data_IF_573525671082
#
_entry.id   IF_573525671082
#
_cell.length_a   1.000
_cell.length_b   1.000
_cell.length_c   1.000
_cell.angle_alpha   90.00
_cell.angle_beta   90.00
_cell.angle_gamma   90.00
#
_symmetry.space_group_name_H-M   'P 1'
#
loop_
_entity.id
_entity.type
_entity.pdbx_description
1 polymer ?
#
# COMPACT_ATOMS: atom_id res chain seq x y z
N UNK A 1 -13.12 -17.21 -20.89
CA UNK A 1 -11.88 -16.56 -20.69
C UNK A 1 -11.50 -16.79 -18.66
N UNK A 2 -13.25 -15.93 -18.33
CA UNK A 2 -13.33 -15.84 -16.76
C UNK A 2 -13.10 -17.37 -16.32
N UNK A 3 -13.92 -18.22 -17.20
CA UNK A 3 -13.41 -19.55 -15.94
C UNK A 3 -12.48 -19.75 -15.79
N UNK A 4 -11.09 -19.63 -16.51
CA UNK A 4 -9.78 -20.09 -16.36
C UNK A 4 -9.33 -19.53 -15.49
N UNK A 5 -9.28 -18.12 -15.06
CA UNK A 5 -8.84 -17.23 -13.95
C UNK A 5 -9.92 -17.96 -12.74
N UNK A 6 -10.84 -17.75 -12.79
CA UNK A 6 -12.00 -18.19 -11.57
C UNK A 6 -11.13 -19.40 -11.19
N UNK A 7 -11.13 -20.48 -11.74
CA UNK A 7 -10.53 -21.85 -11.93
C UNK A 7 -8.90 -21.91 -11.01
N UNK A 8 -8.63 -20.82 -10.97
CA UNK A 8 -6.73 -21.24 -10.30
C UNK A 8 -7.38 -21.52 -8.89
N UNK A 9 -8.80 -20.93 -8.08
CA UNK A 9 -8.90 -21.47 -6.94
C UNK A 9 -9.88 -22.49 -7.18
N UNK A 10 -10.34 -23.48 -6.30
CA UNK A 10 -11.39 -25.04 -6.71
C UNK A 10 -11.83 -24.96 -5.11
N UNK A 11 -13.17 -25.19 -4.51
CA UNK A 11 -13.76 -25.12 -3.66
C UNK A 11 -14.39 -26.19 -3.98
N UNK A 12 -14.89 -27.22 -2.81
CA UNK A 12 -15.58 -28.42 -2.65
C UNK A 12 -16.25 -27.90 -1.49
N UNK A 13 -17.81 -28.60 -1.37
CA UNK A 13 -18.44 -29.12 -0.13
C UNK A 13 -19.02 -27.30 -0.01
N UNK A 14 -19.98 -27.20 0.84
CA UNK A 14 -20.98 -25.95 0.89
C UNK A 14 -22.14 -25.98 0.36
N UNK A 15 -23.03 -24.57 0.01
CA UNK A 15 -24.09 -25.25 -0.31
C UNK A 15 -23.79 -23.83 -2.17
N UNK A 16 -24.34 -24.26 -2.85
CA UNK A 16 -24.44 -23.38 -4.50
C UNK A 16 -24.67 -21.92 -3.97
N UNK A 17 -24.66 -21.31 -2.96
CA UNK A 17 -25.10 -19.93 -2.52
C UNK A 17 -23.24 -19.45 -2.04
N UNK A 18 -23.08 -20.13 -1.20
CA UNK A 18 -21.87 -20.25 -0.93
C UNK A 18 -21.02 -20.28 -1.57
N UNK A 19 -20.46 -21.46 -2.79
CA UNK A 19 -19.67 -21.18 -3.63
C UNK A 19 -19.97 -20.13 -4.57
N UNK A 20 -21.34 -19.42 -4.62
CA UNK A 20 -21.55 -18.33 -5.67
C UNK A 20 -21.21 -16.88 -5.27
N UNK A 21 -21.06 -16.72 -3.70
CA UNK A 21 -20.80 -15.98 -3.02
C UNK A 21 -19.15 -15.91 -3.52
N UNK A 22 -18.49 -16.67 -3.23
CA UNK A 22 -17.12 -17.16 -2.91
C UNK A 22 -16.44 -16.57 -4.33
N UNK A 23 -16.53 -17.66 -5.75
CA UNK A 23 -16.92 -17.18 -7.15
C UNK A 23 -16.69 -15.45 -7.64
N UNK A 24 -17.89 -14.86 -6.76
CA UNK A 24 -18.43 -13.38 -7.21
C UNK A 24 -17.50 -12.65 -6.42
N UNK A 25 -16.86 -13.06 -5.19
CA UNK A 25 -15.65 -12.50 -4.47
C UNK A 25 -14.28 -12.30 -5.35
N UNK A 26 -14.06 -13.68 -5.67
CA UNK A 26 -12.74 -14.22 -6.24
C UNK A 26 -12.59 -13.19 -7.90
N UNK A 27 -14.10 -13.25 -8.42
CA UNK A 27 -14.38 -11.98 -9.78
C UNK A 27 -13.63 -10.58 -9.25
N UNK A 28 -14.08 -10.15 -8.35
CA UNK A 28 -14.22 -8.53 -8.12
C UNK A 28 -12.35 -8.36 -7.73
N UNK A 29 -11.78 -9.34 -7.20
CA UNK A 29 -10.46 -9.11 -7.17
C UNK A 29 -9.65 -9.15 -8.26
N UNK A 30 -10.56 -9.64 -9.43
CA UNK A 30 -9.30 -9.48 -10.71
C UNK A 30 -9.87 -8.33 -11.65
N UNK A 31 -10.89 -7.76 -10.93
CA UNK A 31 -11.14 -6.33 -11.96
C UNK A 31 -10.11 -5.51 -12.40
N UNK A 32 -9.42 -5.17 -11.14
CA UNK A 32 -8.31 -4.21 -10.87
C UNK A 32 -7.65 -5.16 -10.27
N UNK A 33 -6.12 -4.74 -10.70
CA UNK A 33 -5.51 -3.12 -11.53
C UNK A 33 -5.73 -4.10 -12.74
N UNK A 34 -6.44 -2.88 -14.30
CA UNK A 34 -6.51 -3.24 -15.29
C UNK A 34 -5.26 -2.91 -16.03
N UNK A 35 -5.48 -3.40 -17.48
CA UNK A 35 -4.17 -3.09 -18.55
C UNK A 35 -4.65 -1.88 -18.84
N UNK A 36 -3.43 -1.10 -18.65
CA UNK A 36 -3.08 0.14 -19.30
C UNK A 36 -2.44 0.47 -20.84
N UNK A 37 -3.09 -0.25 -21.15
CA UNK A 37 -2.54 -0.08 -22.88
C UNK A 37 -3.53 0.07 -24.49
N UNK A 38 -3.18 0.53 -25.32
CA UNK A 38 -4.17 0.49 -26.42
C UNK A 38 -3.64 -0.61 -26.83
N UNK A 39 -4.08 -1.42 -28.13
CA UNK A 39 -4.43 -2.60 -28.91
C UNK A 39 -2.99 -2.83 -29.46
N UNK A 40 -2.19 -1.53 -29.16
CA UNK A 40 -1.02 -1.49 -30.29
C UNK A 40 0.67 -1.58 -28.95
N UNK A 41 0.01 -1.63 -27.80
CA UNK A 41 0.85 -1.25 -26.74
C UNK A 41 1.28 0.38 -26.00
N UNK A 42 -0.05 1.45 -26.81
CA UNK A 42 0.67 2.82 -26.62
C UNK A 42 0.20 3.11 -25.18
N UNK A 43 0.32 3.97 -24.21
CA UNK A 43 -0.24 4.49 -23.05
C UNK A 43 0.29 5.71 -22.91
N UNK A 44 -0.35 6.74 -22.18
CA UNK A 44 -0.25 7.64 -21.40
C UNK A 44 1.08 8.27 -20.18
N UNK A 45 1.63 8.05 -20.33
CA UNK A 45 3.25 8.41 -18.74
C UNK A 45 2.39 8.65 -18.25
N UNK A 46 3.25 9.07 -17.16
CA UNK A 46 3.16 10.09 -16.14
C UNK A 46 3.68 11.47 -15.91
N UNK A 47 4.43 11.74 -17.56
CA UNK A 47 4.67 13.04 -17.70
C UNK A 47 4.08 13.27 -19.01
N UNK A 48 2.65 12.94 -18.76
CA UNK A 48 1.70 12.69 -19.89
C UNK A 48 2.15 12.75 -21.67
N UNK A 49 3.61 12.22 -21.87
CA UNK A 49 3.92 11.43 -23.08
C UNK A 49 3.31 10.37 -23.51
N UNK A 50 3.19 9.94 -24.42
CA UNK A 50 2.54 8.97 -25.22
C UNK A 50 3.99 8.31 -25.23
N UNK A 51 3.67 6.97 -24.42
CA UNK A 51 4.76 5.65 -24.40
C UNK A 51 4.59 4.10 -24.75
N UNK A 52 5.58 3.60 -25.42
CA UNK A 52 5.07 1.99 -25.53
C UNK A 52 5.19 1.18 -24.61
N UNK A 53 4.46 0.41 -24.17
CA UNK A 53 4.43 -0.74 -22.89
C UNK A 53 5.71 -1.38 -23.67
N UNK A 54 6.56 -1.75 -22.26
CA UNK A 54 7.56 -3.04 -22.45
C UNK A 54 6.77 -4.19 -22.54
N UNK A 55 7.69 -5.02 -23.51
CA UNK A 55 7.28 -6.67 -23.35
C UNK A 55 7.45 -7.39 -22.32
N UNK A 56 8.23 -6.86 -21.46
CA UNK A 56 8.88 -7.56 -20.58
C UNK A 56 7.46 -8.23 -19.11
N UNK A 57 6.79 -6.74 -19.24
CA UNK A 57 5.68 -7.02 -18.64
C UNK A 57 4.22 -6.38 -19.11
N UNK A 58 3.41 -6.33 -18.30
CA UNK A 58 1.68 -5.88 -18.55
C UNK A 58 1.59 -4.37 -17.82
N UNK A 59 1.62 -3.62 -18.38
CA UNK A 59 1.51 -1.89 -18.06
C UNK A 59 0.11 -1.80 -17.27
N UNK A 60 -0.10 -1.77 -16.18
CA UNK A 60 -1.35 -1.77 -15.56
C UNK A 60 -2.13 -0.51 -14.86
N UNK A 61 -3.27 0.02 -14.49
CA UNK A 61 -3.29 0.99 -13.60
C UNK A 61 -4.82 0.31 -12.75
N UNK A 62 -5.38 1.48 -11.69
CA UNK A 62 -5.62 1.15 -10.95
C UNK A 62 -5.48 1.08 -9.81
N UNK A 63 -4.42 1.39 -8.93
CA UNK A 63 -4.11 0.92 -7.94
C UNK A 63 -4.92 1.71 -6.51
N UNK A 64 -6.00 1.82 -5.69
CA UNK A 64 -6.11 1.61 -4.98
C UNK A 64 -5.94 1.33 -3.45
N UNK A 65 -4.57 1.77 -3.85
CA UNK A 65 -3.94 1.33 -2.61
C UNK A 65 -3.65 0.86 -1.44
N UNK A 66 -4.57 1.83 -0.71
CA UNK A 66 -5.47 1.74 0.80
C UNK A 66 -6.32 0.40 1.04
N UNK A 67 -6.65 0.34 -0.41
CA UNK A 67 -7.73 -0.51 -0.32
C UNK A 67 -7.16 -2.03 -0.35
N UNK A 68 -6.81 -2.36 -1.40
CA UNK A 68 -5.82 -3.60 -2.05
C UNK A 68 -4.73 -4.15 -1.26
N UNK A 69 -3.95 -3.30 -0.48
CA UNK A 69 -2.49 -3.63 0.10
C UNK A 69 -2.81 -5.09 1.13
N UNK A 70 -4.05 -4.61 2.00
CA UNK A 70 -4.43 -5.95 3.15
C UNK A 70 -5.11 -7.28 2.82
N UNK A 71 -5.50 -7.56 1.57
CA UNK A 71 -6.21 -8.74 1.11
C UNK A 71 -5.64 -9.00 -0.31
N UNK A 72 -6.08 -8.20 -1.00
CA UNK A 72 -6.45 -8.63 -2.40
C UNK A 72 -4.84 -8.71 -2.99
N UNK A 73 -3.95 -7.75 -2.86
CA UNK A 73 -2.29 -8.21 -3.74
C UNK A 73 -2.02 -9.16 -2.56
N UNK A 74 -1.97 -9.53 -1.66
CA UNK A 74 -1.53 -11.05 -0.24
C UNK A 74 -1.84 -12.03 -1.13
N UNK A 75 -3.49 -11.98 -1.59
CA UNK A 75 -4.03 -12.84 -2.50
C UNK A 75 -3.37 -13.60 -3.63
N UNK A 76 -3.46 -12.45 -4.66
CA UNK A 76 -2.61 -12.26 -6.07
C UNK A 76 -1.51 -12.86 -6.15
N UNK A 77 -0.91 -12.51 -4.69
CA UNK A 77 0.68 -13.29 -4.72
C UNK A 77 0.73 -14.49 -4.83
N UNK A 78 -0.43 -15.02 -4.44
CA UNK A 78 -0.65 -16.64 -4.38
C UNK A 78 -1.21 -17.08 -5.69
N UNK A 79 -2.12 -16.35 -6.01
CA UNK A 79 -2.91 -16.74 -7.40
C UNK A 79 -2.47 -16.87 -8.43
N UNK A 80 -1.72 -15.29 -8.55
CA UNK A 80 -1.69 -14.49 -9.46
C UNK A 80 -0.21 -14.12 -9.70
N UNK A 81 0.78 -14.55 -8.97
CA UNK A 81 2.25 -13.84 -8.90
C UNK A 81 2.45 -12.93 -10.13
N UNK A 82 2.19 -13.29 -11.61
CA UNK A 82 2.73 -12.62 -12.45
C UNK A 82 2.01 -11.35 -12.57
N UNK A 83 0.67 -10.91 -12.17
CA UNK A 83 0.06 -9.32 -11.83
C UNK A 83 0.46 -9.07 -10.96
N UNK A 84 1.20 -9.43 -9.81
CA UNK A 84 1.94 -8.68 -8.74
C UNK A 84 3.25 -7.92 -9.51
N UNK A 85 3.82 -8.94 -9.95
CA UNK A 85 5.02 -7.93 -10.77
C UNK A 85 4.99 -7.03 -11.35
N UNK A 86 3.60 -7.27 -12.96
CA UNK A 86 2.90 -6.39 -13.69
C UNK A 86 2.96 -4.76 -12.99
N UNK A 87 1.91 -4.95 -11.38
CA UNK A 87 1.63 -4.00 -10.97
C UNK A 87 2.76 -3.04 -10.46
N UNK A 88 3.78 -3.79 -9.69
CA UNK A 88 5.28 -3.48 -9.13
C UNK A 88 5.88 -2.58 -10.49
N UNK A 89 6.00 -3.58 -11.39
CA UNK A 89 6.62 -2.43 -12.45
C UNK A 89 5.88 -1.88 -13.22
N UNK A 90 4.76 -1.43 -13.33
CA UNK A 90 3.52 -0.20 -13.53
C UNK A 90 3.90 0.67 -12.51
N UNK A 91 3.85 0.81 -11.33
CA UNK A 91 4.53 1.77 -10.68
C UNK A 91 5.64 2.14 -10.37
N UNK A 92 6.63 1.26 -10.74
CA UNK A 92 8.13 2.12 -11.19
C UNK A 92 8.27 2.81 -12.25
N UNK A 93 7.61 2.36 -12.91
CA UNK A 93 7.63 3.21 -14.31
C UNK A 93 7.13 4.20 -14.32
N UNK A 94 5.54 4.57 -13.68
CA UNK A 94 5.04 5.68 -13.07
C UNK A 94 5.70 7.04 -12.35
N UNK A 95 6.57 6.71 -11.56
CA UNK A 95 7.33 6.89 -10.72
C UNK A 95 8.67 7.75 -11.71
N UNK A 96 9.36 7.07 -12.54
CA UNK A 96 10.41 7.14 -13.52
C UNK A 96 9.88 8.03 -14.46
N UNK A 97 8.74 7.93 -15.24
CA UNK A 97 8.44 8.96 -16.18
C UNK A 97 7.44 10.06 -15.64
N UNK A 98 6.94 10.31 -14.38
CA UNK A 98 6.77 11.88 -13.80
C UNK A 98 8.04 12.29 -13.18
N UNK A 99 9.27 11.73 -12.96
CA UNK A 99 10.31 12.50 -12.27
C UNK A 99 9.76 12.25 -10.83
N UNK A 100 9.32 11.72 -9.98
CA UNK A 100 9.09 11.53 -9.15
C UNK A 100 9.77 11.06 -7.87
N UNK A 101 10.27 9.92 -8.81
CA UNK A 101 10.96 8.42 -7.65
C UNK A 101 10.49 8.58 -6.43
N UNK A 102 8.66 8.05 -5.94
CA UNK A 102 8.52 8.03 -5.16
C UNK A 102 7.40 7.28 -5.79
N UNK A 103 6.56 6.55 -4.92
CA UNK A 103 5.02 5.89 -4.96
C UNK A 103 3.79 6.60 -4.71
N UNK A 104 2.78 6.30 -5.64
CA UNK A 104 1.07 7.06 -5.34
C UNK A 104 0.36 6.19 -4.52
N UNK A 105 0.10 6.73 -3.26
CA UNK A 105 -1.10 6.08 -2.53
C UNK A 105 -2.25 5.18 -3.24
N UNK A 106 -2.62 5.79 -4.24
CA UNK A 106 -3.80 6.08 -5.09
C UNK A 106 -3.95 6.11 -6.05
N UNK A 107 -3.27 5.35 -7.47
CA UNK A 107 -3.20 5.44 -8.56
C UNK A 107 -4.14 5.54 -9.41
N UNK A 108 -4.96 6.08 -10.22
CA UNK A 108 -5.82 6.62 -10.86
C UNK A 108 -5.27 6.80 -12.53
N UNK A 109 -5.45 6.00 -13.87
CA UNK A 109 -4.77 5.96 -15.13
C UNK A 109 -3.81 6.80 -15.28
N UNK A 110 -2.40 6.50 -14.81
CA UNK A 110 -1.02 6.66 -14.41
C UNK A 110 -0.91 8.50 -13.82
N UNK A 111 -1.86 8.64 -12.99
CA UNK A 111 -2.08 9.86 -12.16
C UNK A 111 -1.43 9.68 -10.74
N UNK A 112 -0.93 11.19 -10.20
CA UNK A 112 -1.24 10.73 -8.71
C UNK A 112 -2.03 11.68 -8.25
N UNK A 113 -2.86 10.92 -7.57
CA UNK A 113 -4.42 11.24 -6.98
C UNK A 113 -4.15 11.97 -5.52
N UNK A 114 -3.04 11.48 -4.96
CA UNK A 114 -2.88 12.33 -3.42
C UNK A 114 -3.92 11.54 -2.33
N UNK A 115 -4.67 10.48 -3.06
CA UNK A 115 -6.10 10.16 -2.26
C UNK A 115 -5.59 9.05 -1.10
N UNK A 116 -6.21 8.90 0.27
CA UNK A 116 -6.62 8.16 1.05
C UNK A 116 -4.99 8.36 1.63
N UNK A 117 -4.55 7.66 2.65
CA UNK A 117 -3.68 7.25 3.85
C UNK A 117 -2.47 6.44 3.81
N UNK A 118 -1.11 6.29 4.19
CA UNK A 118 0.00 5.60 4.28
C UNK A 118 0.60 5.03 2.97
N UNK A 119 1.52 4.73 2.82
CA UNK A 119 1.74 4.25 2.00
C UNK A 119 2.28 2.73 1.33
N UNK A 120 1.03 2.18 1.08
CA UNK A 120 0.73 0.72 0.63
C UNK A 120 1.41 -0.02 -0.30
N UNK A 121 1.74 0.61 -1.54
CA UNK A 121 3.20 0.34 -2.31
C UNK A 121 4.00 -0.55 -1.18
N UNK A 122 4.21 0.21 -0.35
CA UNK A 122 5.59 -0.27 0.02
C UNK A 122 5.61 -1.59 0.47
N UNK A 123 4.13 -1.96 1.49
CA UNK A 123 3.54 -3.33 1.69
C UNK A 123 3.42 -4.53 0.98
N UNK A 124 2.79 -3.78 -0.30
CA UNK A 124 3.05 -5.10 -2.17
C UNK A 124 4.24 -5.03 -1.72
N UNK A 125 5.07 -4.45 -2.25
CA UNK A 125 6.49 -4.96 -2.36
C UNK A 125 7.46 -5.63 -1.26
N UNK A 126 7.42 -5.63 -0.64
CA UNK A 126 7.93 -6.32 0.48
C UNK A 126 7.26 -7.55 0.52
N UNK A 127 6.24 -7.87 0.31
CA UNK A 127 4.98 -8.61 0.40
C UNK A 127 5.76 -9.78 -0.84
N UNK A 128 5.87 -9.38 -2.00
CA UNK A 128 5.99 -9.75 -3.12
C UNK A 128 7.67 -9.70 -3.11
N UNK A 129 8.44 -9.05 -2.67
CA UNK A 129 10.10 -9.50 -2.41
C UNK A 129 10.16 -11.04 -1.31
N UNK A 130 9.59 -10.91 -0.23
CA UNK A 130 9.80 -11.77 0.57
C UNK A 130 8.92 -13.02 0.00
N UNK A 131 7.97 -13.55 -0.69
CA UNK A 131 7.32 -14.25 -1.39
C UNK A 131 8.39 -14.74 -2.50
N UNK A 132 9.34 -14.05 -3.21
CA UNK A 132 10.18 -14.82 -4.38
C UNK A 132 9.60 -14.10 -5.56
N UNK A 133 8.19 -13.01 -5.40
CA UNK A 133 8.66 -12.28 -6.65
C UNK A 133 9.22 -11.04 -6.54
N UNK A 134 10.10 -11.34 -7.95
CA UNK A 134 11.53 -10.31 -7.95
C UNK A 134 11.68 -10.25 -10.10
N UNK A 135 10.95 -9.84 -10.56
CA UNK A 135 11.02 -9.94 -11.64
C UNK A 135 10.53 -8.25 -12.15
N UNK A 136 10.99 -7.65 -11.54
CA UNK A 136 11.03 -6.28 -11.59
C UNK A 136 12.71 -5.66 -11.27
N UNK A 137 13.34 -4.68 -11.19
CA UNK A 137 14.44 -3.95 -10.97
C UNK A 137 14.54 -3.56 -9.40
N UNK A 138 14.78 -4.72 -8.43
CA UNK A 138 14.02 -4.75 -7.08
C UNK A 138 15.16 -3.35 -6.46
N UNK A 139 16.38 -2.56 -6.60
CA UNK A 139 16.88 -1.93 -6.14
C UNK A 139 16.29 -0.67 -6.52
N UNK A 140 16.24 -0.19 -7.49
CA UNK A 140 15.26 0.54 -8.19
C UNK A 140 13.87 0.89 -7.23
N UNK A 141 13.05 -0.67 -7.26
CA UNK A 141 12.42 -0.20 -6.52
C UNK A 141 12.36 0.16 -5.06
N UNK A 142 13.64 -0.59 -4.52
CA UNK A 142 13.82 -0.26 -2.78
C UNK A 142 14.11 1.12 -2.78
N UNK A 143 15.11 2.04 -3.47
CA UNK A 143 15.40 3.47 -3.26
C UNK A 143 13.87 4.11 -3.51
N UNK A 144 12.76 3.72 -4.80
CA UNK A 144 11.99 4.78 -4.33
C UNK A 144 10.80 3.93 -2.92
N UNK A 145 10.63 2.81 -2.41
CA UNK A 145 10.36 2.77 -1.26
C UNK A 145 10.79 3.87 -0.37
N UNK A 146 12.83 3.97 -0.16
CA UNK A 146 12.88 4.95 0.42
C UNK A 146 12.55 6.18 0.80
N UNK A 147 12.13 6.79 -0.33
CA UNK A 147 12.07 8.15 -0.91
C UNK A 147 10.70 8.70 -0.65
N UNK A 148 10.18 7.68 -1.04
CA UNK A 148 8.13 7.23 -0.71
C UNK A 148 8.07 7.49 1.09
N UNK A 149 8.60 6.88 1.80
CA UNK A 149 8.67 6.85 3.48
C UNK A 149 9.56 8.23 3.84
N UNK A 150 10.42 8.62 3.10
CA UNK A 150 10.88 9.96 3.51
C UNK A 150 9.86 11.14 3.20
N UNK A 151 9.17 11.22 2.52
CA UNK A 151 8.31 12.11 1.87
C UNK A 151 7.36 12.29 2.55
N UNK A 152 6.50 10.98 2.81
CA UNK A 152 5.37 10.56 3.56
C UNK A 152 5.23 10.04 4.53
N UNK A 153 6.39 10.05 5.79
CA UNK A 153 6.77 9.74 6.81
C UNK A 153 6.28 10.20 8.20
N UNK A 154 6.64 9.51 9.10
CA UNK A 154 6.42 10.36 10.45
C UNK A 154 8.12 10.55 10.91
N UNK A 155 7.93 12.03 10.69
CA UNK A 155 9.20 12.62 10.53
C UNK A 155 9.82 12.65 12.34
N UNK A 156 10.69 14.30 12.48
CA UNK A 156 11.39 14.29 13.14
C UNK A 156 10.43 14.19 14.93
N UNK A 157 9.33 14.24 15.04
CA UNK A 157 8.52 14.12 15.89
C UNK A 157 8.26 12.70 16.00
N UNK A 158 8.43 11.48 15.49
CA UNK A 158 8.28 9.90 15.53
C UNK A 158 6.95 9.86 15.11
N UNK A 159 5.86 10.54 15.19
CA UNK A 159 4.72 10.40 14.75
C UNK A 159 3.77 11.92 14.04
N UNK A 160 2.91 11.73 13.23
CA UNK A 160 1.69 12.22 12.51
C UNK A 160 1.33 12.99 14.10
N UNK A 161 1.72 14.68 14.31
CA UNK A 161 0.46 15.77 14.93
C UNK A 161 -1.10 15.56 14.70
N UNK A 162 -1.78 15.79 15.12
CA UNK A 162 -3.19 16.41 15.23
C UNK A 162 -3.26 17.19 13.57
N UNK A 163 -4.04 17.34 12.70
CA UNK A 163 -5.75 16.49 13.21
C UNK A 163 -5.08 15.20 12.80
N UNK A 164 -4.27 14.71 12.15
CA UNK A 164 -4.46 13.09 11.36
C UNK A 164 -3.09 12.11 12.37
N UNK A 165 -3.27 12.70 13.75
CA UNK A 165 -2.47 11.83 14.33
C UNK A 165 -2.38 10.46 14.29
N UNK A 166 -3.49 9.97 15.02
CA UNK A 166 -3.64 9.00 14.97
C UNK A 166 -3.62 7.64 13.92
N UNK A 167 -4.93 7.82 12.72
CA UNK A 167 -4.54 7.11 11.57
C UNK A 167 -3.29 7.26 10.41
N UNK A 168 -2.49 8.65 10.45
CA UNK A 168 -1.28 8.49 9.73
C UNK A 168 0.01 8.24 10.45
N UNK A 169 -0.37 7.91 11.50
CA UNK A 169 1.08 7.21 12.10
C UNK A 169 1.32 6.06 12.00
N UNK A 170 -0.21 5.27 12.41
CA UNK A 170 -0.47 3.62 12.43
C UNK A 170 0.25 3.32 10.85
N UNK A 171 -0.22 4.43 10.13
CA UNK A 171 -0.41 3.76 8.67
C UNK A 171 1.08 3.71 8.15
N UNK A 172 1.71 4.91 8.62
CA UNK A 172 3.02 5.19 8.25
C UNK A 172 3.96 4.34 8.89
N UNK A 173 3.80 3.87 9.74
CA UNK A 173 4.65 3.05 11.45
C UNK A 173 4.41 1.47 10.61
N UNK A 174 3.13 1.25 10.02
CA UNK A 174 2.86 -0.15 9.61
C UNK A 174 4.02 -0.28 7.86
N UNK A 175 4.01 0.76 7.43
CA UNK A 175 4.71 0.86 6.08
C UNK A 175 6.48 1.08 6.22
N UNK A 176 6.61 1.61 7.06
CA UNK A 176 8.36 1.77 7.63
C UNK A 176 8.47 0.29 8.10
N UNK A 177 7.83 -1.05 8.98
CA UNK A 177 7.84 -2.07 9.28
C UNK A 177 7.82 -2.74 7.72
N UNK A 178 7.48 -2.64 7.36
CA UNK A 178 7.76 -3.24 5.79
C UNK A 178 8.55 -3.03 4.81
N UNK A 179 9.20 -1.84 5.21
CA UNK A 179 10.28 -1.65 4.43
C UNK A 179 11.55 -1.99 5.51
N UNK A 180 11.79 -1.91 6.50
CA UNK A 180 12.27 -3.04 7.47
C UNK A 180 12.57 -4.62 7.13
N UNK A 181 11.57 -4.88 7.05
CA UNK A 181 11.72 -6.56 6.37
C UNK A 181 11.72 -6.45 4.87
N UNK A 182 11.82 -5.73 3.98
CA UNK A 182 12.39 -5.74 2.23
C UNK A 182 13.75 -5.33 3.05
N UNK A 183 14.56 -4.56 3.44
CA UNK A 183 15.74 -4.09 3.90
C UNK A 183 16.74 -5.71 4.70
N UNK A 184 16.05 -6.05 5.43
CA UNK A 184 16.43 -7.36 5.75
C UNK A 184 16.60 -8.37 4.67
N UNK A 185 15.50 -8.71 3.81
CA UNK A 185 15.43 -9.26 2.92
C UNK A 185 16.79 -9.31 1.47
N UNK A 186 16.78 -7.97 2.07
CA UNK A 186 17.58 -7.68 0.89
C UNK A 186 19.33 -7.73 1.30
N UNK A 187 19.26 -7.74 2.74
CA UNK A 187 20.70 -8.18 2.88
C UNK A 187 20.78 -6.73 4.02
N UNK A 188 20.53 -5.48 3.35
CA UNK A 188 20.78 -3.82 4.19
C UNK A 188 20.09 -3.89 5.71
N UNK A 189 21.33 -4.50 6.27
CA UNK A 189 20.72 -4.76 7.87
C UNK A 189 20.77 -3.21 8.74
N UNK A 190 21.71 -2.15 8.43
CA UNK A 190 21.75 -0.43 9.13
C UNK A 190 20.33 -0.10 8.31
N UNK A 191 19.59 -0.05 7.56
CA UNK A 191 18.75 0.67 6.51
C UNK A 191 17.42 -0.46 7.79
N UNK A 192 17.01 -1.73 7.26
CA UNK A 192 16.46 -2.82 8.16
C UNK A 192 16.33 -2.44 9.59
N UNK A 193 17.50 -2.13 10.71
CA UNK A 193 17.09 -1.62 11.90
C UNK A 193 16.75 -0.58 11.98
N UNK A 194 16.90 1.00 11.09
CA UNK A 194 16.32 2.02 11.41
C UNK A 194 15.14 2.21 10.66
N UNK A 195 14.66 1.33 9.87
CA UNK A 195 13.12 1.16 9.42
C UNK A 195 11.93 0.23 10.34
N UNK A 196 13.20 -0.19 11.66
CA UNK A 196 12.23 -1.18 12.47
C UNK A 196 11.95 -0.44 13.38
N UNK A 197 12.76 0.64 13.48
CA UNK A 197 12.84 1.64 15.20
C UNK A 197 11.46 2.68 14.21
N UNK A 198 11.45 2.68 13.11
CA UNK A 198 10.16 4.07 12.63
C UNK A 198 9.12 3.21 12.27
N UNK A 199 9.15 2.25 12.69
CA UNK A 199 7.94 1.02 12.42
C UNK A 199 7.51 1.26 14.16
N UNK A 200 7.84 1.92 15.07
CA UNK A 200 7.60 1.31 16.76
C UNK A 200 6.55 3.13 17.08
N UNK A 201 6.78 3.90 15.87
CA UNK A 201 5.94 5.01 16.04
C UNK A 201 4.87 4.89 16.95
N UNK A 202 4.00 3.92 16.62
CA UNK A 202 3.01 4.19 17.01
C UNK A 202 2.76 3.88 18.90
N UNK A 203 4.06 3.53 19.41
CA UNK A 203 3.98 3.53 20.19
C UNK A 203 4.08 5.22 21.07
N UNK A 204 4.18 6.27 20.56
CA UNK A 204 4.13 7.73 21.05
C UNK A 204 2.63 7.76 20.80
N UNK A 205 1.64 7.93 20.57
CA UNK A 205 -0.09 8.00 20.23
C UNK A 205 -0.59 6.43 21.41
N UNK A 206 0.12 5.51 21.74
CA UNK A 206 -0.56 4.54 22.75
C UNK A 206 -0.78 5.13 23.75
N UNK A 207 -1.74 5.92 24.69
CA UNK A 207 -2.06 6.40 25.82
C UNK A 207 -2.17 4.85 26.77
N UNK A 208 -1.50 4.68 27.77
CA UNK A 208 -1.51 3.81 28.19
C UNK A 208 -2.18 3.91 29.64
N UNK A 209 -2.52 4.86 30.00
CA UNK A 209 -4.12 4.65 30.84
C UNK A 209 -5.34 4.88 30.58
N UNK A 210 -5.62 4.91 28.99
CA UNK A 210 -6.55 4.61 28.47
C UNK A 210 -6.78 3.63 27.45
N UNK A 211 -5.64 3.18 27.12
CA UNK A 211 -5.66 1.50 26.96
C UNK A 211 -5.78 2.05 25.26
N UNK A 212 -6.16 2.88 24.69
CA UNK A 212 -6.19 3.02 23.49
C UNK A 212 -5.64 4.28 23.05
N UNK A 213 -5.70 4.34 21.41
CA UNK A 213 -4.61 5.39 20.10
C UNK A 213 -5.87 6.78 20.48
N UNK A 214 -4.75 7.45 21.00
CA UNK A 214 -5.16 9.18 21.12
C UNK A 214 -4.38 9.64 20.42
N UNK A 215 -4.95 10.76 20.03
CA UNK A 215 -4.15 11.75 19.35
C UNK A 215 -3.03 12.65 19.94
N UNK A 216 -1.83 13.42 19.48
CA UNK A 216 -1.15 14.05 20.15
C UNK A 216 -1.11 15.77 19.76
N UNK A 217 -0.75 16.53 19.75
CA UNK A 217 -0.54 17.77 19.19
C UNK A 217 1.23 18.01 18.93
N UNK A 218 1.61 18.92 18.02
CA UNK A 218 2.84 18.97 17.80
C UNK A 218 3.95 19.79 19.22
N UNK A 219 3.42 19.69 20.26
CA UNK A 219 3.95 19.96 21.31
C UNK A 219 4.48 18.93 22.28
N UNK A 220 3.68 17.86 22.15
CA UNK A 220 3.61 16.69 22.55
C UNK A 220 2.58 16.62 23.55
N UNK A 221 1.66 16.76 24.04
CA UNK A 221 0.53 17.30 24.45
C UNK A 221 -0.33 16.26 23.88
N UNK A 222 -1.50 15.56 25.11
CA UNK A 222 -2.46 14.70 24.07
C UNK A 222 -4.01 16.05 23.76
N UNK A 223 -4.52 15.67 22.76
CA UNK A 223 -5.45 15.88 22.67
C UNK A 223 -6.82 15.61 23.72
N UNK A 224 -7.04 16.57 24.00
CA UNK A 224 -8.21 16.26 25.29
C UNK A 224 -9.47 14.62 24.46
N UNK A 225 -9.52 14.26 25.72
CA UNK A 225 -10.26 13.25 25.68
C UNK A 225 -11.79 13.19 25.64
N UNK A 226 -12.00 12.75 24.91
CA UNK A 226 -13.69 13.40 24.19
C UNK A 226 -14.88 12.30 25.65
N UNK A 227 -15.76 13.35 26.09
CA UNK A 227 -16.57 13.01 27.24
C UNK A 227 -17.67 11.30 26.00
N UNK A 228 -17.65 11.61 25.09
CA UNK A 228 -18.40 10.65 24.74
C UNK A 228 -17.38 10.56 23.49
N UNK A 229 -17.16 9.24 23.56
CA UNK A 229 -16.40 8.55 22.46
C UNK A 229 -16.75 8.52 20.73
N UNK A 230 -17.13 9.78 20.63
CA UNK A 230 -17.36 9.99 19.17
C UNK A 230 -16.49 10.68 18.07
N UNK A 231 -16.34 9.76 16.79
CA UNK A 231 -15.65 9.99 16.07
C UNK A 231 -15.20 11.76 15.55
N UNK A 232 -16.83 12.55 15.56
CA UNK A 232 -16.84 13.71 15.46
C UNK A 232 -15.75 14.95 16.20
N UNK A 233 -15.43 14.22 17.42
CA UNK A 233 -14.80 14.62 18.12
C UNK A 233 -13.19 15.39 17.65
N UNK A 234 -12.56 13.66 17.01
CA UNK A 234 -11.88 13.60 16.59
C UNK A 234 -11.70 13.51 15.37
N UNK A 235 -12.26 14.65 14.21
CA UNK A 235 -12.29 14.39 12.94
C UNK A 235 -10.89 15.05 12.60
N UNK A 236 -10.54 14.33 11.42
CA UNK A 236 -9.21 14.57 11.04
C UNK A 236 -8.40 13.37 11.87
N UNK A 237 -8.72 12.46 12.81
CA UNK A 237 -8.29 11.08 13.46
C UNK A 237 -9.20 10.47 12.59
N UNK A 238 -10.03 10.78 11.83
CA UNK A 238 -10.69 9.97 10.53
C UNK A 238 -10.08 8.51 10.28
N UNK A 239 -11.03 7.23 11.13
CA UNK A 239 -10.94 5.95 10.90
C UNK A 239 -10.55 5.54 11.96
N UNK A 240 -10.44 6.76 13.61
CA UNK A 240 -9.57 5.96 14.23
C UNK A 240 -10.04 4.88 15.65
N UNK A 241 -11.58 4.72 14.97
CA UNK A 241 -12.04 3.31 15.33
C UNK A 241 -11.66 2.03 14.63
N UNK A 242 -11.12 2.25 13.56
CA UNK A 242 -10.67 1.34 12.14
C UNK A 242 -9.11 0.57 12.96
N UNK A 243 -8.71 1.31 13.86
CA UNK A 243 -7.23 1.22 14.49
C UNK A 243 -7.07 0.98 15.83
N UNK A 244 -8.50 0.87 16.82
CA UNK A 244 -8.13 0.70 18.21
C UNK A 244 -7.94 -0.94 18.46
#
# INVERSE_FOLDING_TARGET
LWNKELNRVRISGGTDDEKTIFYTAMYHTMIDPRIYTDVDGRYVGGDYKIHTADSTFTKRTIFSGWDVFRSQFPLQTIINPRLVSDELNSLITMADQSGREYYERWELLNSYSGCMLGNPALSVLADAYIKGIRTYDAEKAYHYAINTSRRFGNDSLGYAPEPLSISTTLEYAYTDWCISQLAKAMGKEDDAKCFYEKGQAYHHIFDKEKGWFRPRKADGTWVEWPENARLKEWYGCIEANSYQ
#
